data_IF_359274488935
#
_entry.id   IF_359274488935
#
_cell.length_a   1.000
_cell.length_b   1.000
_cell.length_c   1.000
_cell.angle_alpha   90.00
_cell.angle_beta   90.00
_cell.angle_gamma   90.00
#
_symmetry.space_group_name_H-M   'P 1'
#
loop_
_entity.id
_entity.type
_entity.pdbx_description
1 polymer ?
#
# COMPACT_ATOMS: atom_id res chain seq x y z
N UNK A 1 -10.32 -12.33 -35.11
CA UNK A 1 -10.47 -10.84 -33.87
C UNK A 1 -11.46 -9.77 -34.51
N UNK A 2 -12.69 -9.49 -33.69
CA UNK A 2 -13.51 -8.41 -34.36
C UNK A 2 -12.68 -7.12 -34.31
N UNK A 3 -12.93 -6.68 -35.84
CA UNK A 3 -12.52 -5.18 -36.37
C UNK A 3 -13.13 -4.06 -35.14
N UNK A 4 -13.81 -4.25 -34.49
CA UNK A 4 -14.25 -3.09 -33.47
C UNK A 4 -13.38 -3.12 -32.31
N UNK A 5 -12.30 -3.47 -31.73
CA UNK A 5 -11.51 -3.28 -30.52
C UNK A 5 -9.84 -2.40 -31.13
N UNK A 6 -9.67 -2.16 -32.21
CA UNK A 6 -8.59 -1.34 -32.49
C UNK A 6 -9.11 0.44 -32.88
N UNK A 7 -10.45 0.17 -32.63
CA UNK A 7 -10.84 1.97 -32.97
C UNK A 7 -10.84 2.54 -31.55
N UNK A 8 -11.62 1.71 -30.84
CA UNK A 8 -11.46 1.88 -29.38
C UNK A 8 -9.98 2.17 -28.67
N UNK A 9 -8.95 0.95 -28.63
CA UNK A 9 -7.80 1.13 -28.76
C UNK A 9 -6.98 2.43 -28.68
N UNK A 10 -7.00 3.03 -29.92
CA UNK A 10 -7.19 4.31 -30.69
C UNK A 10 -7.61 5.41 -29.82
N UNK A 11 -9.04 5.52 -29.85
CA UNK A 11 -9.55 6.57 -28.92
C UNK A 11 -8.62 6.70 -27.69
N UNK A 12 -8.55 5.45 -26.69
CA UNK A 12 -7.97 5.66 -25.72
C UNK A 12 -6.53 5.96 -25.29
N UNK A 13 -6.16 5.81 -26.53
CA UNK A 13 -5.05 6.05 -26.21
C UNK A 13 -4.62 7.88 -26.63
N UNK A 14 -5.53 8.10 -27.62
CA UNK A 14 -5.54 9.98 -27.75
C UNK A 14 -6.36 10.27 -26.58
N UNK A 15 -7.06 9.73 -25.87
CA UNK A 15 -7.46 10.02 -24.95
C UNK A 15 -6.52 10.25 -23.33
N UNK A 16 -6.15 9.25 -23.13
CA UNK A 16 -4.87 9.40 -22.17
C UNK A 16 -3.65 10.00 -22.34
N UNK A 17 -3.25 10.06 -23.65
CA UNK A 17 -1.58 10.94 -24.52
C UNK A 17 -1.84 12.27 -24.01
N UNK A 18 -3.10 12.66 -24.37
CA UNK A 18 -3.39 14.21 -25.58
C UNK A 18 -3.48 14.04 -26.79
N UNK A 19 -3.91 14.80 -27.49
CA UNK A 19 -4.11 15.34 -28.92
C UNK A 19 -2.80 15.79 -28.99
N UNK A 20 -2.09 15.38 -29.95
CA UNK A 20 -0.55 15.85 -30.28
C UNK A 20 0.76 15.80 -29.35
N UNK A 21 0.51 14.86 -28.78
CA UNK A 21 1.73 14.76 -27.25
C UNK A 21 2.41 13.86 -28.27
N UNK A 22 3.55 14.14 -28.90
CA UNK A 22 4.83 13.53 -29.22
C UNK A 22 6.15 12.92 -28.44
N UNK A 23 5.66 13.25 -27.10
CA UNK A 23 6.97 13.11 -26.18
C UNK A 23 7.92 12.15 -26.55
N UNK A 24 7.26 10.88 -26.70
CA UNK A 24 7.75 9.36 -26.63
C UNK A 24 8.13 9.61 -27.83
N UNK A 25 7.42 10.04 -28.89
CA UNK A 25 7.99 9.90 -30.12
C UNK A 25 9.19 10.26 -30.71
N UNK A 26 9.20 11.46 -30.34
CA UNK A 26 10.55 12.74 -30.27
C UNK A 26 11.60 11.67 -29.26
N UNK A 27 11.45 11.15 -28.24
CA UNK A 27 12.33 10.72 -27.32
C UNK A 27 13.22 9.50 -27.80
N UNK A 28 12.33 8.26 -28.91
CA UNK A 28 12.68 7.25 -29.50
C UNK A 28 12.97 7.58 -30.65
N UNK A 29 12.79 8.70 -31.45
CA UNK A 29 13.99 9.09 -32.23
C UNK A 29 15.24 9.91 -32.41
N UNK A 30 15.27 11.01 -31.32
CA UNK A 30 16.55 11.19 -31.01
C UNK A 30 17.78 9.97 -30.17
N UNK A 31 17.26 9.10 -29.59
CA UNK A 31 17.64 7.68 -29.38
C UNK A 31 17.96 7.48 -30.62
N UNK A 32 17.41 7.03 -31.62
CA UNK A 32 17.54 6.51 -32.88
C UNK A 32 18.62 7.06 -34.27
N UNK A 33 18.16 8.25 -33.87
CA UNK A 33 19.77 9.36 -34.64
C UNK A 33 20.99 9.57 -33.77
N UNK A 34 20.73 9.50 -32.09
CA UNK A 34 21.90 8.97 -31.51
C UNK A 34 22.97 7.95 -31.92
N UNK A 35 22.49 6.58 -32.00
CA UNK A 35 22.79 5.44 -32.76
C UNK A 35 23.58 4.89 -34.02
N UNK A 36 22.71 6.31 -34.97
CA UNK A 36 22.85 6.26 -36.10
C UNK A 36 24.22 7.01 -36.54
N UNK A 37 24.22 8.38 -35.66
CA UNK A 37 25.31 9.28 -35.63
C UNK A 37 26.84 8.29 -34.72
N UNK A 38 26.57 7.44 -33.86
CA UNK A 38 27.60 7.05 -33.39
C UNK A 38 27.93 5.67 -34.53
N UNK A 39 27.49 5.22 -35.62
CA UNK A 39 27.54 4.45 -36.45
C UNK A 39 28.37 4.96 -37.83
N UNK A 40 28.31 6.43 -37.85
CA UNK A 40 29.01 6.96 -39.01
C UNK A 40 30.87 7.14 -38.74
N UNK A 41 30.94 7.31 -37.76
CA UNK A 41 32.02 7.84 -36.94
C UNK A 41 33.44 6.20 -37.16
N UNK A 42 32.96 5.51 -37.41
CA UNK A 42 34.18 3.97 -37.25
C UNK A 42 34.24 3.76 -38.75
N UNK A 43 34.73 3.53 -40.18
CA UNK A 43 35.68 3.10 -40.68
C UNK A 43 36.43 2.21 -40.16
N UNK A 44 36.03 1.25 -39.89
CA UNK A 44 36.83 -0.32 -39.50
C UNK A 44 35.98 -1.61 -38.56
N UNK A 45 36.52 -2.51 -39.46
CA UNK A 45 35.85 -3.93 -39.31
C UNK A 45 36.25 -4.35 -37.93
N UNK A 46 35.58 -6.04 -37.48
CA UNK A 46 35.02 -6.05 -35.81
C UNK A 46 35.78 -7.03 -35.34
N UNK A 47 36.12 -6.89 -33.84
CA UNK A 47 35.90 -8.11 -32.98
C UNK A 47 35.07 -7.67 -31.78
N UNK A 48 34.31 -7.73 -31.29
CA UNK A 48 33.90 -7.57 -29.91
C UNK A 48 32.92 -8.75 -28.93
N UNK A 49 34.12 -9.68 -28.79
CA UNK A 49 33.50 -10.87 -27.60
C UNK A 49 32.97 -9.83 -26.30
N UNK A 50 31.98 -10.21 -26.00
CA UNK A 50 31.83 -9.61 -24.51
C UNK A 50 32.76 -9.34 -23.09
N UNK A 51 33.41 -7.88 -23.48
CA UNK A 51 34.31 -7.91 -22.03
C UNK A 51 33.60 -6.82 -21.32
N UNK A 52 33.72 -7.37 -20.00
CA UNK A 52 33.73 -7.51 -18.79
C UNK A 52 33.89 -5.85 -18.47
N UNK A 53 32.36 -5.71 -17.40
CA UNK A 53 32.78 -3.85 -16.67
C UNK A 53 34.64 -3.85 -16.11
N UNK A 54 35.49 -3.15 -16.95
CA UNK A 54 36.11 -2.99 -15.97
C UNK A 54 36.45 -1.16 -15.22
N UNK A 55 36.16 -1.88 -14.07
CA UNK A 55 36.15 -0.91 -12.74
C UNK A 55 37.24 0.09 -13.10
N UNK A 56 36.94 1.62 -12.44
CA UNK A 56 37.81 2.32 -12.35
C UNK A 56 39.34 2.14 -11.44
N UNK A 57 40.23 2.17 -11.94
CA UNK A 57 41.30 1.76 -11.42
C UNK A 57 41.67 3.13 -10.29
N UNK A 58 42.00 2.66 -8.79
CA UNK A 58 42.58 3.41 -8.19
C UNK A 58 43.65 3.87 -8.49
N UNK A 59 43.76 5.33 -8.01
CA UNK A 59 45.18 6.19 -8.01
C UNK A 59 46.55 5.91 -7.12
N UNK A 60 47.35 5.42 -7.46
CA UNK A 60 48.98 4.91 -6.55
C UNK A 60 48.65 5.46 -5.31
N UNK A 61 49.60 4.89 -4.17
CA UNK A 61 48.98 5.07 -3.05
C UNK A 61 50.30 6.01 -2.61
N UNK A 62 49.71 6.58 -2.11
CA UNK A 62 50.36 7.41 -0.90
C UNK A 62 50.20 6.77 0.38
N UNK A 63 51.30 6.33 0.97
CA UNK A 63 51.27 5.54 2.41
C UNK A 63 50.45 6.55 3.68
N UNK A 64 50.45 8.03 3.73
CA UNK A 64 50.22 8.79 4.66
C UNK A 64 48.58 8.42 4.45
N UNK A 65 47.86 7.89 3.48
CA UNK A 65 46.58 8.94 3.44
C UNK A 65 45.92 7.45 3.38
N UNK A 66 46.28 6.35 3.97
CA UNK A 66 45.47 5.00 4.16
C UNK A 66 44.78 4.36 5.17
N UNK A 67 45.83 4.98 6.66
CA UNK A 67 45.66 5.23 7.88
C UNK A 67 44.73 5.97 8.47
N UNK A 68 44.10 7.23 7.84
CA UNK A 68 43.09 7.78 7.82
C UNK A 68 41.84 8.00 7.37
N UNK A 69 41.96 6.87 6.14
CA UNK A 69 40.89 6.05 5.25
C UNK A 69 40.35 4.68 6.71
N UNK A 70 41.43 4.13 6.82
CA UNK A 70 40.75 2.74 7.42
C UNK A 70 40.39 3.40 8.98
N UNK A 71 40.90 4.47 9.79
CA UNK A 71 40.24 5.42 11.16
C UNK A 71 39.00 5.55 10.96
N UNK A 72 38.65 6.15 9.92
CA UNK A 72 37.51 6.64 9.09
C UNK A 72 36.54 5.53 9.31
N UNK A 73 36.82 4.41 8.06
CA UNK A 73 36.02 3.43 7.95
C UNK A 73 35.42 2.85 9.21
N UNK A 74 36.81 2.62 10.66
CA UNK A 74 36.36 2.10 11.78
C UNK A 74 35.63 2.61 12.52
N UNK A 75 35.61 4.01 12.10
CA UNK A 75 34.74 5.18 13.59
C UNK A 75 33.44 4.93 13.14
N UNK A 76 32.91 5.07 11.41
CA UNK A 76 32.15 4.36 10.90
C UNK A 76 31.27 3.19 11.46
N UNK A 77 31.66 2.08 11.36
CA UNK A 77 31.73 0.67 11.58
C UNK A 77 31.32 0.78 12.99
N UNK A 78 32.03 1.33 13.94
CA UNK A 78 32.12 1.83 15.55
C UNK A 78 30.23 2.27 15.87
N UNK A 79 30.47 3.81 14.96
CA UNK A 79 29.38 4.69 15.26
C UNK A 79 28.18 3.53 14.66
N UNK A 80 28.09 3.14 13.70
CA UNK A 80 27.04 1.79 13.51
C UNK A 80 26.69 1.01 14.12
N UNK A 81 27.42 0.70 14.83
CA UNK A 81 27.32 -0.62 15.94
C UNK A 81 26.74 0.29 17.34
N UNK A 82 27.46 0.98 17.85
CA UNK A 82 27.26 1.83 18.49
C UNK A 82 25.26 2.40 19.03
N UNK A 83 24.91 2.42 17.57
CA UNK A 83 23.17 2.54 17.49
C UNK A 83 22.96 1.33 18.15
N UNK A 84 22.01 1.73 19.20
CA UNK A 84 21.09 0.54 20.29
C UNK A 84 20.22 0.12 18.99
N UNK A 85 20.53 -1.33 18.48
CA UNK A 85 19.48 -2.21 18.06
C UNK A 85 18.50 -2.06 18.54
N UNK A 86 17.42 -1.82 17.69
CA UNK A 86 16.07 -2.10 18.72
C UNK A 86 15.64 -3.36 19.08
N UNK A 87 15.64 -3.79 19.94
CA UNK A 87 15.37 -5.24 20.78
C UNK A 87 14.61 -6.33 19.88
N UNK A 88 14.70 -6.88 19.59
CA UNK A 88 14.27 -7.99 18.30
C UNK A 88 12.65 -8.27 19.07
N UNK A 89 11.68 -7.86 18.34
CA UNK A 89 10.47 -7.62 18.90
C UNK A 89 10.41 -8.90 18.53
N UNK A 90 9.34 -9.42 19.22
CA UNK A 90 9.06 -11.44 18.81
C UNK A 90 8.21 -11.23 17.99
N UNK A 91 7.93 -11.36 17.11
CA UNK A 91 6.76 -11.15 16.19
C UNK A 91 5.60 -11.98 16.96
N UNK A 92 5.59 -12.83 17.72
CA UNK A 92 4.13 -13.87 18.50
C UNK A 92 3.99 -12.75 19.74
N UNK A 93 4.81 -12.27 20.38
CA UNK A 93 3.76 -11.11 21.54
C UNK A 93 3.17 -9.89 20.64
N UNK A 94 3.94 -9.70 19.61
CA UNK A 94 3.20 -8.85 18.82
C UNK A 94 1.86 -8.86 18.12
N UNK A 95 1.86 -10.20 17.53
CA UNK A 95 0.92 -11.17 17.00
C UNK A 95 -0.73 -11.52 18.16
N UNK A 96 -0.03 -11.97 19.35
CA UNK A 96 -1.25 -12.35 20.17
C UNK A 96 -1.62 -10.60 20.82
N UNK A 97 -0.83 -9.57 20.92
CA UNK A 97 -1.49 -8.28 20.92
C UNK A 97 -2.19 -8.08 20.22
N UNK A 98 -2.23 -8.01 18.70
CA UNK A 98 -2.91 -7.75 17.79
C UNK A 98 -4.57 -8.64 17.60
N UNK A 99 -4.33 -9.97 17.73
CA UNK A 99 -5.08 -11.32 17.99
C UNK A 99 -6.61 -10.54 19.20
N UNK A 100 -5.75 -10.28 20.53
CA UNK A 100 -6.51 -9.71 21.64
C UNK A 100 -7.07 -8.21 21.30
N UNK A 101 -6.23 -7.38 20.62
CA UNK A 101 -7.05 -5.95 20.29
C UNK A 101 -8.19 -5.97 19.73
N UNK A 102 -8.20 -6.94 18.92
CA UNK A 102 -9.00 -7.21 17.59
C UNK A 102 -10.47 -7.68 18.76
N UNK A 103 -10.35 -8.90 18.97
CA UNK A 103 -10.93 -9.57 19.77
C UNK A 103 -12.01 -8.73 21.23
N UNK A 104 -10.89 -7.61 21.24
CA UNK A 104 -11.77 -6.62 22.34
C UNK A 104 -12.29 -5.34 21.78
N UNK A 105 -11.77 -5.10 20.48
CA UNK A 105 -12.33 -4.34 19.50
C UNK A 105 -13.71 -4.66 19.52
N UNK A 106 -13.64 -5.73 18.80
CA UNK A 106 -15.13 -6.67 18.05
C UNK A 106 -16.43 -6.37 19.73
N UNK A 107 -15.86 -6.43 20.61
CA UNK A 107 -16.31 -6.99 21.25
C UNK A 107 -17.13 -5.82 22.34
N UNK A 108 -15.87 -4.45 22.28
CA UNK A 108 -16.67 -3.15 22.38
C UNK A 108 -17.80 -2.58 21.27
N UNK A 109 -17.69 -3.05 20.04
CA UNK A 109 -18.41 -2.81 18.98
C UNK A 109 -19.66 -4.00 19.12
N UNK A 110 -19.58 -5.09 19.27
CA UNK A 110 -21.28 -5.42 19.39
C UNK A 110 -21.65 -5.09 20.88
N UNK A 111 -21.30 -4.35 21.99
CA UNK A 111 -21.41 -3.43 22.91
C UNK A 111 -22.37 -2.26 22.26
N UNK A 112 -21.68 -1.58 21.51
CA UNK A 112 -22.25 -0.10 21.21
C UNK A 112 -22.68 0.31 19.92
N UNK A 113 -22.90 -1.20 19.27
CA UNK A 113 -24.15 -1.46 18.22
C UNK A 113 -25.78 -1.66 18.89
N UNK A 114 -25.57 -2.92 20.22
CA UNK A 114 -26.52 -3.28 20.86
C UNK A 114 -27.17 -1.91 21.30
N UNK A 115 -26.41 -0.83 21.63
CA UNK A 115 -26.63 0.10 22.10
C UNK A 115 -27.76 1.13 21.66
N UNK A 116 -27.19 1.53 20.34
CA UNK A 116 -27.42 2.20 19.05
C UNK A 116 -28.93 1.69 18.67
N UNK A 117 -28.97 0.13 18.32
CA UNK A 117 -30.27 -0.90 17.98
C UNK A 117 -31.55 0.05 19.19
N UNK A 118 -30.90 0.17 20.05
CA UNK A 118 -32.00 0.47 21.36
C UNK A 118 -32.74 2.03 20.84
N UNK A 119 -31.41 2.94 20.98
CA UNK A 119 -31.49 4.47 20.89
C UNK A 119 -32.14 4.78 19.53
N UNK A 120 -31.26 4.32 18.47
CA UNK A 120 -31.48 4.94 17.24
C UNK A 120 -32.82 3.90 16.74
N UNK A 121 -33.89 4.72 16.10
CA UNK A 121 -34.98 3.78 14.98
C UNK A 121 -34.41 3.86 14.05
N UNK A 122 -34.30 2.93 13.44
CA UNK A 122 -33.99 2.26 12.04
C UNK A 122 -32.45 1.55 11.89
N UNK A 123 -31.73 1.98 13.21
CA UNK A 123 -30.24 1.01 13.10
C UNK A 123 -30.59 -0.07 13.05
N UNK A 124 -29.81 -0.96 12.06
CA UNK A 124 -29.90 -2.46 11.96
C UNK A 124 -28.14 -3.33 12.67
N UNK A 125 -28.50 -3.82 13.94
CA UNK A 125 -27.37 -4.85 14.25
C UNK A 125 -26.44 -5.16 13.34
N UNK A 126 -25.24 -4.95 12.85
CA UNK A 126 -24.36 -5.60 11.51
C UNK A 126 -23.69 -6.68 12.17
N UNK A 127 -24.68 -8.08 12.64
CA UNK A 127 -24.28 -9.44 13.38
C UNK A 127 -23.50 -10.05 12.57
N UNK A 128 -24.15 -9.94 11.19
CA UNK A 128 -23.16 -11.39 10.21
C UNK A 128 -21.68 -10.33 10.47
N UNK A 129 -21.41 -9.32 9.91
CA UNK A 129 -20.34 -8.32 9.46
C UNK A 129 -19.36 -8.70 10.63
N UNK A 130 -20.55 -9.03 12.26
CA UNK A 130 -18.83 -8.69 13.40
C UNK A 130 -18.53 -10.43 13.55
N UNK A 131 -19.73 -11.45 12.97
CA UNK A 131 -18.96 -12.45 12.36
C UNK A 131 -18.18 -12.66 11.89
N UNK A 132 -18.27 -12.25 10.89
CA UNK A 132 -16.87 -12.68 10.19
C UNK A 132 -15.81 -12.16 10.38
N UNK A 133 -16.08 -11.02 11.09
CA UNK A 133 -14.64 -10.28 11.86
C UNK A 133 -13.93 -10.92 12.74
N UNK A 134 -15.19 -12.03 13.67
CA UNK A 134 -14.45 -12.59 14.42
C UNK A 134 -13.96 -14.03 13.94
N UNK A 135 -14.64 -14.84 12.81
CA UNK A 135 -14.28 -16.21 12.37
C UNK A 135 -13.04 -15.65 11.91
N UNK A 136 -12.62 -14.81 11.49
CA UNK A 136 -11.88 -14.54 10.56
C UNK A 136 -9.92 -14.58 11.35
N UNK A 137 -10.51 -13.75 12.87
CA UNK A 137 -9.49 -13.59 13.95
C UNK A 137 -9.50 -14.88 14.80
N UNK A 138 -10.10 -15.90 14.45
CA UNK A 138 -9.69 -17.42 14.99
C UNK A 138 -8.81 -18.00 14.25
N UNK A 139 -9.22 -17.97 12.65
CA UNK A 139 -9.31 -18.87 11.62
C UNK A 139 -7.14 -18.31 11.57
N UNK A 140 -6.74 -16.59 11.53
CA UNK A 140 -5.81 -16.00 11.16
C UNK A 140 -4.80 -16.72 12.02
N UNK A 141 -5.50 -17.01 13.72
CA UNK A 141 -4.47 -17.98 14.71
C UNK A 141 -4.67 -19.30 14.91
N UNK A 142 -5.60 -20.13 14.12
CA UNK A 142 -5.25 -21.49 13.58
C UNK A 142 -4.36 -21.60 12.78
N UNK A 143 -4.48 -20.95 11.77
CA UNK A 143 -3.32 -21.37 10.53
C UNK A 143 -1.66 -20.50 10.82
N UNK A 144 -2.08 -19.59 12.03
CA UNK A 144 -0.49 -19.52 12.84
C UNK A 144 0.06 -20.76 13.27
N UNK A 145 -0.48 -21.18 14.54
CA UNK A 145 -0.10 -22.23 15.33
C UNK A 145 -0.31 -23.53 14.53
N UNK A 146 -0.56 -23.86 13.02
CA UNK A 146 -0.50 -24.78 12.07
C UNK A 146 0.82 -24.11 11.40
N UNK A 147 1.26 -23.01 11.79
CA UNK A 147 2.91 -23.05 10.68
C UNK A 147 2.72 -22.52 9.11
N UNK A 148 1.42 -21.88 9.08
CA UNK A 148 1.26 -21.43 7.66
C UNK A 148 1.80 -20.43 7.18
N UNK A 149 2.26 -20.63 5.73
CA UNK A 149 2.91 -19.17 5.59
C UNK A 149 1.92 -18.18 4.86
N UNK A 150 1.71 -16.81 5.52
CA UNK A 150 0.95 -16.16 5.89
C UNK A 150 -0.75 -16.67 5.54
N UNK A 151 -0.64 -16.34 7.32
CA UNK A 151 -1.83 -17.29 8.00
C UNK A 151 -2.88 -16.56 7.45
N UNK A 152 -3.22 -14.35 7.85
CA UNK A 152 -4.16 -13.82 7.22
C UNK A 152 -4.46 -13.78 6.07
N UNK A 153 -3.49 -14.19 4.85
CA UNK A 153 -4.28 -14.29 3.80
C UNK A 153 -5.01 -15.63 3.76
N UNK A 154 -4.78 -16.65 4.33
CA UNK A 154 -5.21 -18.08 3.62
C UNK A 154 -6.46 -17.77 4.90
N UNK A 155 -6.67 -17.53 5.84
CA UNK A 155 -7.48 -17.15 6.75
C UNK A 155 -8.93 -16.42 6.60
N UNK A 156 -8.87 -15.39 5.59
CA UNK A 156 -9.84 -14.49 4.70
C UNK A 156 -10.40 -15.19 3.34
N UNK A 157 -9.79 -15.72 2.99
CA UNK A 157 -10.28 -16.46 1.95
C UNK A 157 -10.86 -17.52 2.36
N UNK A 158 -10.43 -18.56 3.92
CA UNK A 158 -11.12 -19.55 3.98
C UNK A 158 -12.45 -19.00 4.89
N UNK A 159 -12.39 -17.80 5.40
CA UNK A 159 -13.80 -16.98 6.07
C UNK A 159 -14.36 -16.69 5.11
N UNK A 160 -14.33 -16.48 3.68
CA UNK A 160 -14.86 -15.51 2.64
C UNK A 160 -15.70 -16.92 1.98
N UNK A 161 -14.85 -17.89 1.68
CA UNK A 161 -16.19 -18.91 1.56
C UNK A 161 -16.73 -19.81 2.57
N UNK A 162 -16.54 -19.87 3.31
CA UNK A 162 -17.40 -20.44 4.68
C UNK A 162 -18.77 -19.14 4.65
N UNK A 163 -18.30 -18.33 4.54
CA UNK A 163 -19.68 -17.16 4.33
C UNK A 163 -20.16 -17.09 3.37
N UNK A 164 -19.81 -17.41 2.46
CA UNK A 164 -20.61 -17.64 0.76
C UNK A 164 -21.62 -18.63 0.88
N UNK A 165 -20.98 -20.12 1.79
CA UNK A 165 -21.97 -20.62 1.54
C UNK A 165 -23.06 -20.78 2.70
N UNK A 166 -22.63 -19.40 3.64
CA UNK A 166 -23.70 -19.28 4.94
C UNK A 166 -24.75 -18.01 4.39
N UNK A 167 -24.54 -17.62 3.24
CA UNK A 167 -25.13 -15.92 2.37
C UNK A 167 -26.33 -16.50 0.94
N UNK A 168 -25.88 -18.15 1.10
CA UNK A 168 -26.90 -18.68 -0.27
C UNK A 168 -28.38 -18.51 0.16
N UNK A 169 -28.58 -18.18 1.20
CA UNK A 169 -30.31 -17.93 1.90
C UNK A 169 -30.58 -16.24 1.62
N UNK A 170 -30.59 -16.02 0.74
CA UNK A 170 -31.41 -14.45 0.54
C UNK A 170 -31.18 -12.93 0.48
N UNK A 171 -30.41 -12.88 1.39
CA UNK A 171 -29.93 -11.50 1.72
C UNK A 171 -29.13 -10.53 0.87
N UNK A 172 -27.73 -11.28 0.84
CA UNK A 172 -26.80 -10.15 0.12
C UNK A 172 -26.36 -10.56 -1.59
N UNK A 173 -25.88 -10.22 -2.54
CA UNK A 173 -25.27 -10.50 -3.51
C UNK A 173 -24.16 -11.41 -3.60
N UNK A 174 -23.67 -12.62 -4.69
CA UNK A 174 -23.23 -13.08 -4.60
C UNK A 174 -21.63 -12.01 -4.59
N UNK A 175 -20.57 -13.02 -3.89
CA UNK A 175 -19.58 -11.72 -4.13
C UNK A 175 -18.40 -12.89 -4.47
N UNK A 176 -17.04 -12.41 -5.50
CA UNK A 176 -15.97 -13.45 -5.38
C UNK A 176 -15.36 -13.95 -4.10
N UNK A 177 -15.28 -15.17 -4.02
CA UNK A 177 -14.53 -15.41 -2.66
C UNK A 177 -13.47 -14.59 -2.31
N UNK A 178 -12.80 -13.98 -3.43
CA UNK A 178 -11.02 -13.20 -3.88
C UNK A 178 -11.80 -11.94 -2.86
N UNK A 179 -12.51 -10.91 -4.01
CA UNK A 179 -13.38 -9.88 -3.26
C UNK A 179 -13.51 -9.60 -2.43
N UNK A 180 -13.94 -10.57 -1.44
CA UNK A 180 -14.66 -10.79 -0.20
C UNK A 180 -13.96 -10.86 0.86
N UNK A 181 -12.11 -11.51 0.42
CA UNK A 181 -11.48 -11.51 1.04
C UNK A 181 -10.82 -10.61 1.21
N UNK A 182 -10.85 -9.65 0.20
CA UNK A 182 -9.50 -8.43 0.28
C UNK A 182 -10.49 -7.16 1.12
N UNK A 183 -11.92 -7.53 1.13
CA UNK A 183 -13.22 -6.68 1.41
C UNK A 183 -12.52 -6.66 2.96
N UNK A 184 -13.01 -7.94 3.84
CA UNK A 184 -12.31 -8.23 5.17
C UNK A 184 -11.09 -7.64 5.70
N UNK A 185 -10.51 -7.83 4.58
CA UNK A 185 -9.10 -7.82 5.39
C UNK A 185 -9.07 -6.07 5.25
N UNK A 186 -9.71 -5.43 4.34
CA UNK A 186 -9.30 -3.61 4.93
C UNK A 186 -10.54 -3.51 5.79
N UNK A 187 -11.54 -4.75 6.40
CA UNK A 187 -12.37 -4.21 7.32
C UNK A 187 -11.41 -4.40 8.53
N UNK A 188 -10.80 -5.75 8.61
CA UNK A 188 -9.53 -5.51 10.03
C UNK A 188 -9.04 -4.24 10.47
N UNK A 189 -8.42 -3.69 8.87
CA UNK A 189 -7.48 -2.69 9.22
C UNK A 189 -8.33 -1.52 9.97
N UNK A 190 -9.37 -1.39 9.37
CA UNK A 190 -10.62 -0.19 9.46
C UNK A 190 -10.77 -0.24 11.13
N UNK A 191 -11.43 -1.72 11.26
CA UNK A 191 -11.74 -1.73 12.68
C UNK A 191 -10.64 -1.39 13.70
N UNK A 192 -9.34 -2.14 13.53
CA UNK A 192 -8.23 -1.43 14.41
C UNK A 192 -7.99 -0.30 14.20
N UNK A 193 -8.23 0.28 13.45
CA UNK A 193 -7.72 2.09 13.71
C UNK A 193 -8.76 3.13 13.99
N UNK A 194 -9.99 2.65 13.35
CA UNK A 194 -11.13 3.30 13.98
C UNK A 194 -11.89 3.01 14.69
N UNK A 195 -12.01 2.07 15.45
CA UNK A 195 -12.83 1.12 16.02
C UNK A 195 -14.59 1.32 15.53
N UNK A 196 -14.41 1.09 14.32
CA UNK A 196 -15.89 1.44 13.87
C UNK A 196 -16.17 0.04 11.91
N UNK A 197 -17.06 -0.06 11.83
CA UNK A 197 -17.27 -0.79 10.58
C UNK A 197 -17.05 0.12 9.72
N UNK A 198 -16.25 -0.10 8.70
CA UNK A 198 -16.32 0.69 7.13
C UNK A 198 -17.82 0.13 6.74
N UNK A 199 -18.73 1.30 6.43
CA UNK A 199 -19.82 1.13 5.55
C UNK A 199 -19.62 1.53 4.05
N UNK A 200 -19.29 1.16 2.96
CA UNK A 200 -19.30 1.46 1.95
C UNK A 200 -20.53 2.59 1.60
N UNK A 201 -20.98 3.05 1.68
CA UNK A 201 -21.94 3.96 1.87
C UNK A 201 -22.18 5.01 0.23
N UNK A 202 -20.77 5.47 -0.47
CA UNK A 202 -20.55 5.87 -1.55
C UNK A 202 -20.27 4.74 -2.87
N UNK A 203 -21.17 4.89 -3.68
CA UNK A 203 -21.09 4.34 -4.80
C UNK A 203 -20.27 4.95 -5.83
N UNK A 204 -19.56 4.27 -7.12
CA UNK A 204 -18.58 5.01 -7.69
C UNK A 204 -19.76 6.23 -8.00
N UNK A 205 -18.64 7.14 -8.08
CA UNK A 205 -19.19 9.02 -7.93
C UNK A 205 -19.81 9.52 -7.29
N UNK A 206 -20.15 8.94 -6.52
CA UNK A 206 -20.65 9.69 -5.51
C UNK A 206 -19.57 10.62 -4.73
N UNK A 207 -19.92 11.72 -4.20
CA UNK A 207 -19.05 13.04 -3.90
C UNK A 207 -18.65 12.86 -2.75
N UNK A 208 -17.12 11.84 -2.32
CA UNK A 208 -16.42 11.72 -0.99
C UNK A 208 -16.29 12.96 0.07
N UNK A 209 -17.78 13.10 0.86
CA UNK A 209 -17.18 14.05 1.97
C UNK A 209 -15.76 13.90 2.67
N UNK A 210 -15.02 14.57 2.12
CA UNK A 210 -13.72 14.47 2.40
C UNK A 210 -13.68 15.36 4.08
N UNK A 211 -12.93 15.38 5.41
CA UNK A 211 -12.72 16.60 6.11
C UNK A 211 -12.40 17.83 5.56
N UNK A 212 -12.13 18.18 4.34
CA UNK A 212 -12.24 19.37 3.82
C UNK A 212 -13.41 19.93 3.11
N UNK A 213 -14.83 19.02 3.01
CA UNK A 213 -15.72 19.19 2.82
C UNK A 213 -16.82 19.93 4.37
N UNK A 214 -16.15 19.37 5.43
CA UNK A 214 -16.80 19.82 6.40
C UNK A 214 -16.91 21.56 6.32
N UNK A 215 -17.50 22.49 6.18
CA UNK A 215 -17.48 23.80 6.34
C UNK A 215 -16.52 24.50 7.75
N UNK A 216 -16.95 23.92 8.68
CA UNK A 216 -16.31 24.38 9.94
C UNK A 216 -14.92 24.26 10.03
N UNK A 217 -14.42 22.85 9.44
CA UNK A 217 -12.87 22.61 9.42
C UNK A 217 -12.23 23.43 8.35
N UNK A 218 -12.91 23.35 6.92
CA UNK A 218 -12.33 24.58 5.77
C UNK A 218 -12.34 26.24 6.32
N UNK A 219 -13.11 26.54 7.22
CA UNK A 219 -13.11 27.57 7.86
C UNK A 219 -12.36 28.02 9.19
N UNK A 220 -12.30 27.14 9.89
CA UNK A 220 -10.81 26.80 10.99
C UNK A 220 -9.14 26.76 10.68
N UNK A 221 -9.22 26.01 8.93
CA UNK A 221 -8.11 25.76 8.36
C UNK A 221 -7.39 27.12 7.61
N UNK A 222 -8.54 27.94 7.19
CA UNK A 222 -8.71 29.26 6.51
C UNK A 222 -8.11 30.50 7.26
N UNK A 223 -8.76 30.51 8.31
CA UNK A 223 -8.32 31.17 9.79
C UNK A 223 -7.19 31.01 10.21
N UNK A 224 -7.28 29.60 10.42
CA UNK A 224 -5.09 29.46 10.79
C UNK A 224 -4.10 29.60 9.80
N UNK A 225 -3.92 29.66 8.61
CA UNK A 225 -3.37 29.85 7.08
C UNK A 225 -3.52 30.98 7.40
N UNK A 226 -4.33 32.11 7.42
CA UNK A 226 -4.63 33.61 7.34
C UNK A 226 -3.65 34.23 8.60
N UNK A 227 -3.79 32.99 9.64
CA UNK A 227 -2.65 33.75 10.93
C UNK A 227 -1.32 33.66 10.84
N UNK A 228 -1.09 32.60 9.62
CA UNK A 228 0.72 32.36 9.38
C UNK A 228 0.98 33.26 8.40
N UNK A 229 1.94 34.38 9.06
CA UNK A 229 2.99 35.37 8.60
C UNK A 229 4.55 34.01 7.73
N UNK A 230 4.34 34.46 6.38
CA UNK A 230 5.75 34.18 5.37
C UNK A 230 6.83 33.75 6.07
N UNK A 231 7.58 33.24 6.67
CA UNK A 231 8.97 32.78 7.42
C UNK A 231 8.57 33.02 8.91
N UNK A 232 7.48 32.73 9.51
CA UNK A 232 7.34 32.83 11.25
C UNK A 232 7.81 31.41 11.47
N UNK A 233 8.87 30.82 11.93
CA UNK A 233 8.97 29.06 12.41
C UNK A 233 8.61 28.62 13.39
N UNK A 234 6.84 28.88 13.84
CA UNK A 234 6.88 28.45 15.04
C UNK A 234 7.33 26.78 14.90
N UNK A 235 8.39 26.86 16.12
CA UNK A 235 8.54 25.29 16.75
C UNK A 235 7.88 25.45 17.98
#
# INVERSE_FOLDING_TARGET
MPRSSKHNYKLQAIKAVGANNNVMANFLQRGKDQFKAASKDSGGKPNATLSESAAPTPPSSSTANNEEYNNRVNSMVDNYNAVPKKPACDENVLFEREFQELNAVISLMRKEYRQREKTEKGFTFPGLELDELQEFNNLRNEHRLAGIEKPAIVASITAALALNRRLQIGKKKFTTSVSRAKRLRHQVRHVLQFKELYTNTQGKGAHKKTLLSDPKILETLQAWTAKQKPGSKLW
#
